data_IF_512368882494
#
_entry.id   IF_512368882494
#
_cell.length_a   1.000
_cell.length_b   1.000
_cell.length_c   1.000
_cell.angle_alpha   90.00
_cell.angle_beta   90.00
_cell.angle_gamma   90.00
#
_symmetry.space_group_name_H-M   'P 1'
#
loop_
_entity.id
_entity.type
_entity.pdbx_description
1 polymer ?
#
# COMPACT_ATOMS: atom_id res chain seq x y z
N UNK A 1 44.55 -22.00 5.72
CA UNK A 1 43.47 -22.17 6.38
C UNK A 1 42.82 -21.91 7.00
N UNK A 2 41.58 -21.64 6.01
CA UNK A 2 40.34 -21.10 6.44
C UNK A 2 40.13 -19.13 6.48
N UNK A 3 39.67 -18.65 5.73
CA UNK A 3 39.25 -17.89 4.83
C UNK A 3 37.99 -17.75 5.72
N UNK A 4 37.59 -16.98 6.76
CA UNK A 4 36.30 -17.05 7.16
C UNK A 4 35.28 -16.01 6.68
N UNK A 5 35.01 -16.01 5.87
CA UNK A 5 33.98 -15.07 4.40
C UNK A 5 33.08 -15.19 5.90
N UNK A 6 32.72 -14.17 6.28
CA UNK A 6 31.94 -12.85 7.19
C UNK A 6 30.68 -13.15 6.11
N UNK A 7 29.53 -13.92 5.89
CA UNK A 7 28.49 -13.52 4.94
C UNK A 7 27.58 -12.28 5.29
N UNK A 8 27.77 -10.95 4.42
CA UNK A 8 27.33 -9.72 3.96
C UNK A 8 25.45 -10.12 4.32
N UNK A 9 25.17 -10.66 5.36
CA UNK A 9 24.04 -11.28 5.45
C UNK A 9 23.35 -10.78 7.18
N UNK A 10 24.42 -10.03 8.00
CA UNK A 10 23.49 -9.82 9.32
C UNK A 10 23.53 -8.37 9.59
N UNK A 11 23.41 -7.63 8.09
CA UNK A 11 23.00 -6.03 8.75
C UNK A 11 22.05 -5.97 7.65
N UNK A 12 21.09 -6.41 7.41
CA UNK A 12 19.75 -6.69 6.98
C UNK A 12 18.32 -6.53 7.83
N UNK A 13 18.47 -6.13 8.88
CA UNK A 13 17.17 -5.97 9.49
C UNK A 13 16.35 -5.12 9.73
N UNK A 14 16.96 -3.40 9.52
CA UNK A 14 15.83 -2.09 9.74
C UNK A 14 16.10 -0.91 8.55
N UNK A 15 16.82 -1.37 7.82
CA UNK A 15 17.39 -0.25 7.04
C UNK A 15 16.79 -0.11 5.45
N UNK A 16 16.61 -1.54 5.04
CA UNK A 16 16.23 -1.38 3.47
C UNK A 16 14.49 -1.43 3.10
N UNK A 17 13.92 -1.58 3.92
CA UNK A 17 12.31 -1.90 3.81
C UNK A 17 11.93 -0.53 4.01
N UNK A 18 12.16 0.48 5.05
CA UNK A 18 11.60 1.98 5.10
C UNK A 18 11.40 2.58 3.82
N UNK A 19 12.20 2.55 2.96
CA UNK A 19 12.87 3.63 2.00
C UNK A 19 12.21 3.65 0.83
N UNK A 20 11.21 2.48 0.42
CA UNK A 20 10.12 2.54 -0.39
C UNK A 20 9.08 3.15 0.13
N UNK A 21 8.70 3.00 1.35
CA UNK A 21 7.70 3.90 1.62
C UNK A 21 8.02 4.83 1.90
N UNK A 22 9.08 5.75 2.54
CA UNK A 22 9.49 7.10 2.38
C UNK A 22 9.25 7.71 0.88
N UNK A 23 9.91 7.08 -0.36
CA UNK A 23 9.73 7.61 -1.22
C UNK A 23 8.37 7.80 -2.22
N UNK A 24 7.44 7.18 -1.38
CA UNK A 24 5.46 7.21 -1.40
C UNK A 24 5.24 8.46 -0.81
N UNK A 25 5.48 8.20 0.84
CA UNK A 25 5.32 9.05 0.92
C UNK A 25 5.76 10.82 0.70
N UNK A 26 6.80 10.69 0.61
CA UNK A 26 7.42 12.07 -0.35
C UNK A 26 6.87 12.23 -1.71
N UNK A 27 5.85 11.17 -2.16
CA UNK A 27 5.07 11.11 -3.41
C UNK A 27 6.25 11.12 -4.72
N UNK A 28 7.61 10.84 -4.86
CA UNK A 28 8.88 10.46 -5.32
C UNK A 28 8.39 9.48 -5.96
N UNK A 29 7.79 9.55 -7.43
CA UNK A 29 7.47 8.45 -8.69
C UNK A 29 9.58 7.80 -8.82
N UNK A 30 10.13 8.71 -9.52
CA UNK A 30 11.38 7.91 -9.62
C UNK A 30 12.15 7.27 -8.72
N UNK A 31 12.14 7.87 -7.47
CA UNK A 31 12.85 7.37 -6.58
C UNK A 31 12.28 6.13 -5.87
N UNK A 32 10.51 5.78 -6.37
CA UNK A 32 9.81 4.84 -6.07
C UNK A 32 10.16 3.44 -7.20
N UNK A 33 9.96 3.99 -7.98
CA UNK A 33 10.84 3.36 -9.43
C UNK A 33 12.00 2.52 -9.55
N UNK A 34 13.00 3.56 -9.39
CA UNK A 34 14.46 3.35 -8.96
C UNK A 34 14.70 2.22 -7.98
N UNK A 35 13.98 2.37 -6.67
CA UNK A 35 13.95 1.42 -5.52
C UNK A 35 13.28 0.17 -5.70
N UNK A 36 12.24 -0.15 -6.42
CA UNK A 36 11.50 -1.54 -7.23
C UNK A 36 12.57 -2.04 -8.20
N UNK A 37 13.28 -1.80 -8.58
CA UNK A 37 14.60 -2.21 -9.46
C UNK A 37 15.18 -2.99 -8.61
N UNK A 38 15.40 -2.44 -7.48
CA UNK A 38 16.42 -2.81 -6.34
C UNK A 38 16.31 -4.14 -5.77
N UNK A 39 15.19 -4.68 -5.88
CA UNK A 39 14.92 -6.04 -5.13
C UNK A 39 14.57 -5.96 -3.83
N UNK A 40 13.60 -4.33 -3.48
CA UNK A 40 13.38 -4.45 -2.41
C UNK A 40 12.27 -4.91 -1.97
N UNK A 41 11.90 -5.06 -0.59
CA UNK A 41 10.60 -5.96 -0.28
C UNK A 41 9.29 -4.54 -0.25
N UNK A 42 8.63 -4.95 -1.66
CA UNK A 42 7.63 -4.01 -1.64
C UNK A 42 6.38 -4.20 -0.76
N UNK A 43 6.37 -4.66 0.39
CA UNK A 43 5.47 -5.38 1.10
C UNK A 43 5.93 -5.08 2.58
N UNK A 44 7.53 -4.03 2.69
CA UNK A 44 7.54 -3.63 4.00
C UNK A 44 7.11 -2.10 4.23
N UNK A 45 6.74 -2.12 5.52
CA UNK A 45 5.76 -1.30 6.42
C UNK A 45 6.32 -0.21 7.11
N UNK A 46 5.68 0.39 7.62
CA UNK A 46 6.13 1.53 8.73
C UNK A 46 6.21 1.13 9.93
N UNK A 47 6.24 1.74 11.27
CA UNK A 47 6.17 2.11 12.01
C UNK A 47 4.47 1.54 12.77
N UNK A 48 3.68 2.08 11.46
CA UNK A 48 2.19 2.20 11.81
C UNK A 48 1.49 0.58 10.76
N UNK A 49 2.65 0.00 10.54
CA UNK A 49 2.05 -0.96 9.70
C UNK A 49 1.59 -0.87 8.55
N UNK A 50 1.77 0.62 7.55
CA UNK A 50 2.23 1.38 6.63
C UNK A 50 2.46 0.81 5.65
N UNK A 51 2.36 0.09 4.79
CA UNK A 51 3.20 -0.12 3.34
C UNK A 51 2.87 0.75 2.52
N UNK A 52 3.88 1.22 1.23
CA UNK A 52 3.73 1.51 0.15
C UNK A 52 2.70 1.72 -0.68
N UNK A 53 1.80 0.77 -0.41
CA UNK A 53 0.35 1.13 -1.31
C UNK A 53 -0.66 1.52 -0.45
N UNK A 54 -0.34 1.83 0.65
CA UNK A 54 -1.43 1.94 2.00
C UNK A 54 -1.55 3.93 1.22
N UNK A 55 0.05 4.11 1.08
CA UNK A 55 0.65 5.42 1.29
C UNK A 55 0.09 5.84 -0.19
N UNK A 56 0.26 5.32 -1.17
CA UNK A 56 -0.17 5.40 -2.55
C UNK A 56 -1.78 5.32 -3.17
N UNK A 57 -2.49 5.08 -1.95
CA UNK A 57 -3.72 4.94 -2.03
C UNK A 57 -4.33 6.19 -1.38
N UNK A 58 -3.83 6.70 0.08
CA UNK A 58 -4.03 7.71 0.46
C UNK A 58 -3.98 8.80 -0.28
N UNK A 59 -2.87 8.72 -1.09
CA UNK A 59 -2.04 9.75 -2.02
C UNK A 59 -3.02 10.71 -3.63
N UNK A 60 -4.36 9.60 -3.22
CA UNK A 60 -4.95 9.14 -4.58
C UNK A 60 -3.77 9.22 -5.40
N UNK A 61 -2.22 8.50 -5.69
CA UNK A 61 -1.43 8.26 -6.59
C UNK A 61 -1.71 6.80 -7.39
N UNK A 62 -2.71 7.19 -8.36
CA UNK A 62 -2.91 5.99 -9.20
C UNK A 62 -1.87 5.48 -10.06
N UNK A 63 -0.90 6.24 -10.57
CA UNK A 63 0.51 5.31 -11.13
C UNK A 63 1.28 4.57 -10.52
N UNK A 64 1.20 4.81 -8.99
CA UNK A 64 2.03 4.75 -8.27
C UNK A 64 1.62 3.11 -7.15
N UNK A 65 0.28 3.59 -7.48
CA UNK A 65 -0.75 2.30 -6.95
C UNK A 65 -0.24 1.09 -7.68
N UNK A 66 -0.87 1.35 -9.04
CA UNK A 66 -0.25 0.18 -9.82
C UNK A 66 0.77 0.08 -10.71
N UNK A 67 1.93 0.84 -10.38
CA UNK A 67 3.35 0.56 -10.00
C UNK A 67 3.69 -0.82 -8.58
N UNK A 68 3.22 -0.03 -8.11
CA UNK A 68 3.59 -1.49 -6.52
C UNK A 68 2.93 -2.81 -7.08
N UNK A 69 1.39 -2.64 -7.34
CA UNK A 69 0.81 -3.88 -7.61
C UNK A 69 1.78 -4.68 -8.78
N UNK A 70 2.06 -4.17 -9.58
CA UNK A 70 2.76 -4.60 -11.04
C UNK A 70 3.98 -4.96 -10.34
N UNK A 71 4.77 -4.60 -9.35
CA UNK A 71 5.88 -4.82 -8.63
C UNK A 71 5.10 -6.28 -7.49
N UNK A 72 4.38 -6.77 -7.23
CA UNK A 72 3.89 -7.51 -5.85
C UNK A 72 3.51 -7.02 -4.97
N UNK A 73 3.02 -5.93 -4.76
CA UNK A 73 2.43 -5.40 -3.51
C UNK A 73 1.28 -6.18 -3.16
N UNK A 74 1.19 -6.14 -1.66
CA UNK A 74 -0.30 -6.86 -1.44
C UNK A 74 -1.31 -5.98 -1.22
N UNK A 75 -2.61 -6.29 -2.13
CA UNK A 75 -3.46 -4.85 -1.67
C UNK A 75 -4.43 -5.50 -0.72
N UNK A 76 -4.25 -6.67 -0.61
CA UNK A 76 -5.21 -6.97 1.05
C UNK A 76 -4.43 -6.64 2.06
N UNK A 77 -3.56 -6.22 2.35
CA UNK A 77 -2.76 -6.27 3.84
C UNK A 77 -3.22 -5.22 4.56
N UNK A 78 -3.65 -5.26 5.73
CA UNK A 78 -4.08 -4.26 6.81
C UNK A 78 -2.97 -3.52 8.10
N UNK A 79 -2.80 -2.53 8.13
CA UNK A 79 -2.24 -1.80 9.35
C UNK A 79 -2.50 -2.25 10.35
N UNK A 80 -1.48 -1.64 11.56
CA UNK A 80 -1.23 -2.28 12.44
C UNK A 80 -2.80 -2.31 13.89
N UNK A 81 -3.88 -1.30 12.66
CA UNK A 81 -5.31 -0.72 13.13
C UNK A 81 -6.35 -1.28 12.08
N UNK A 82 -5.98 -2.88 11.47
CA UNK A 82 -6.99 -3.27 10.38
C UNK A 82 -7.79 -2.43 9.37
N UNK A 83 -6.93 -1.07 8.59
CA UNK A 83 -7.35 -0.10 8.02
C UNK A 83 -5.73 -0.59 6.32
N UNK A 84 -6.47 -1.07 5.37
CA UNK A 84 -6.67 -1.53 4.26
C UNK A 84 -6.14 -0.51 3.28
N UNK A 85 -5.05 -0.76 2.24
CA UNK A 85 -5.46 0.05 1.30
C UNK A 85 -6.40 0.83 0.28
N UNK A 86 -7.23 -0.26 0.56
CA UNK A 86 -8.69 0.18 0.08
C UNK A 86 -9.55 1.25 0.94
N UNK A 87 -9.29 1.18 1.92
CA UNK A 87 -9.74 2.03 3.04
C UNK A 87 -9.28 3.44 2.74
N UNK A 88 -8.22 3.28 2.47
CA UNK A 88 -7.70 4.78 2.34
C UNK A 88 -8.03 5.20 0.97
N UNK A 89 -8.08 5.27 -0.36
CA UNK A 89 -8.62 4.71 -1.28
C UNK A 89 -9.81 5.58 -1.70
N UNK A 90 -11.29 5.16 -0.32
CA UNK A 90 -12.12 5.35 -0.31
C UNK A 90 -12.45 6.92 0.02
N UNK A 91 -11.31 7.39 0.67
CA UNK A 91 -11.75 8.70 1.46
C UNK A 91 -10.88 10.11 -0.05
N UNK A 92 -10.66 9.26 -0.79
CA UNK A 92 -9.94 10.51 -1.63
C UNK A 92 -10.92 10.61 -3.13
N UNK A 93 -11.08 9.81 -3.36
CA UNK A 93 -12.81 9.72 -4.29
C UNK A 93 -12.02 9.24 -5.66
N UNK A 94 -11.16 8.62 -5.51
CA UNK A 94 -10.51 7.93 -7.23
C UNK A 94 -10.97 6.93 -7.30
N UNK A 95 -12.31 6.64 -8.22
CA UNK A 95 -12.55 5.40 -9.04
C UNK A 95 -11.22 4.56 -9.45
N UNK A 96 -10.09 5.06 -10.22
CA UNK A 96 -9.49 4.01 -10.96
C UNK A 96 -8.43 3.73 -9.73
N UNK A 97 -8.43 4.04 -8.66
CA UNK A 97 -7.44 3.25 -7.81
C UNK A 97 -8.67 2.76 -6.67
N UNK A 98 -9.85 2.14 -6.79
CA UNK A 98 -10.58 1.30 -6.38
C UNK A 98 -10.73 0.14 -6.89
N UNK A 99 -10.81 0.22 -8.39
CA UNK A 99 -10.59 -0.54 -9.45
C UNK A 99 -9.63 -1.36 -9.05
N UNK A 100 -7.96 -0.64 -9.02
CA UNK A 100 -6.65 -1.31 -9.11
C UNK A 100 -6.65 -2.60 -7.64
N UNK A 101 -7.15 -1.71 -6.94
CA UNK A 101 -7.31 -2.34 -5.61
C UNK A 101 -8.33 -3.44 -5.43
N UNK A 102 -9.55 -3.69 -6.05
CA UNK A 102 -10.27 -4.48 -6.05
C UNK A 102 -9.99 -6.25 -6.86
N UNK A 103 -9.30 -5.11 -8.51
CA UNK A 103 -8.58 -6.40 -9.40
C UNK A 103 -7.58 -6.96 -9.33
N UNK A 104 -6.58 -6.49 -7.88
CA UNK A 104 -5.85 -7.31 -7.28
C UNK A 104 -5.98 -8.14 -5.84
N UNK A 105 -7.36 -8.07 -5.67
CA UNK A 105 -7.95 -8.31 -4.31
C UNK A 105 -8.47 -8.45 -3.81
N UNK A 106 -8.72 -7.21 -3.32
CA UNK A 106 -8.70 -6.29 -1.92
C UNK A 106 -10.20 -6.82 -1.54
N UNK A 107 -10.16 -7.00 -0.36
CA UNK A 107 -11.34 -7.06 0.23
C UNK A 107 -12.58 -5.55 0.15
N UNK A 108 -13.72 -5.93 -0.45
CA UNK A 108 -14.15 -4.92 -0.21
C UNK A 108 -15.58 -4.82 0.71
N UNK A 109 -14.99 -5.30 1.42
CA UNK A 109 -16.14 -6.19 2.96
C UNK A 109 -15.01 -5.99 3.94
N UNK A 110 -13.79 -5.46 3.97
CA UNK A 110 -12.41 -5.47 5.23
C UNK A 110 -13.25 -4.77 6.17
N UNK A 111 -13.09 -5.13 7.49
CA UNK A 111 -13.74 -4.19 8.30
C UNK A 111 -12.69 -4.05 9.35
N UNK A 112 -12.84 -2.20 9.60
CA UNK A 112 -11.39 -2.38 11.15
C UNK A 112 -12.41 -1.28 12.01
N UNK A 113 -12.03 -1.54 13.36
CA UNK A 113 -12.41 -0.85 14.42
C UNK A 113 -13.87 -1.18 15.00
N UNK A 114 -14.55 -0.44 15.08
CA UNK A 114 -16.07 -0.80 15.38
C UNK A 114 -16.79 -1.63 13.88
N UNK A 115 -16.01 -1.39 12.91
CA UNK A 115 -17.03 -2.29 11.80
C UNK A 115 -16.72 -1.20 10.43
N UNK A 116 -15.92 -0.25 10.82
CA UNK A 116 -15.65 0.62 9.48
C UNK A 116 -15.30 -0.21 8.37
N UNK A 117 -16.01 -0.06 7.31
CA UNK A 117 -15.87 -1.00 5.88
C UNK A 117 -15.61 0.59 4.97
N UNK A 118 -14.81 -0.08 3.46
CA UNK A 118 -14.01 0.78 2.85
C UNK A 118 -15.21 1.65 2.08
N UNK A 119 -16.64 0.99 1.99
CA UNK A 119 -17.76 1.74 1.79
C UNK A 119 -18.44 2.78 2.54
N UNK A 120 -18.26 2.26 3.98
CA UNK A 120 -18.67 3.22 4.50
C UNK A 120 -17.40 4.69 4.46
N UNK A 121 -16.34 4.68 4.80
CA UNK A 121 -15.37 5.73 4.71
C UNK A 121 -16.06 6.55 2.83
N UNK A 122 -16.03 5.73 2.18
CA UNK A 122 -16.39 6.41 0.96
C UNK A 122 -17.82 6.99 0.71
N UNK A 123 -18.92 6.55 1.74
CA UNK A 123 -20.15 6.96 1.96
C UNK A 123 -19.75 8.36 2.61
N UNK A 124 -19.23 8.72 3.85
CA UNK A 124 -18.26 9.48 5.05
C UNK A 124 -17.60 11.04 4.12
N UNK A 125 -17.64 10.29 3.17
CA UNK A 125 -16.48 11.68 2.51
C UNK A 125 -17.48 12.06 1.38
N UNK A 126 -18.29 11.18 1.09
CA UNK A 126 -19.38 12.04 -0.13
C UNK A 126 -19.17 11.71 -1.52
N UNK A 127 -18.46 10.27 -1.58
CA UNK A 127 -17.97 9.73 -2.83
C UNK A 127 -18.79 8.92 -3.48
N UNK A 128 -19.75 9.46 -4.30
CA UNK A 128 -21.15 8.25 -4.53
C UNK A 128 -20.56 7.69 -5.22
N UNK A 129 -19.66 7.63 -6.45
CA UNK A 129 -19.17 6.99 -7.29
C UNK A 129 -18.74 5.90 -7.22
N UNK A 130 -17.85 5.96 -5.62
CA UNK A 130 -17.37 4.67 -5.26
C UNK A 130 -18.39 3.92 -4.41
N UNK A 131 -19.20 4.19 -3.70
CA UNK A 131 -20.08 3.70 -2.69
C UNK A 131 -20.80 2.66 -3.77
N UNK A 132 -21.34 3.41 -4.95
CA UNK A 132 -22.35 2.74 -5.95
C UNK A 132 -20.93 1.30 -6.38
N UNK A 133 -19.69 1.52 -6.79
CA UNK A 133 -18.94 1.18 -7.54
C UNK A 133 -18.60 0.14 -5.96
N UNK A 134 -18.36 -0.18 -4.64
CA UNK A 134 -18.55 -1.30 -3.86
C UNK A 134 -19.57 -2.06 -3.29
N UNK A 135 -20.56 -1.18 -3.71
CA UNK A 135 -21.86 -2.34 -3.66
C UNK A 135 -22.64 -2.69 -4.74
N UNK A 136 -21.76 -2.90 -6.45
CA UNK A 136 -22.14 -3.76 -6.97
C UNK A 136 -21.51 -4.99 -6.70
#
# INVERSE_FOLDING_TARGET
>A
MVVVLLSLAALAGAGGDVRLVGAVKDRDLAATRSLLRQHVDVNASDAEGMTAIHWAAHWGDLETVKLLIAAGANAKVANRYGVTPLHEAGTIGNVGIIEALLKAGANPNAAYGSGETPVMTAARTGNVDIVKMLLD
#
